data_IF_941819965076
#
_entry.id   IF_941819965076
#
_cell.length_a   1.000
_cell.length_b   1.000
_cell.length_c   1.000
_cell.angle_alpha   90.00
_cell.angle_beta   90.00
_cell.angle_gamma   90.00
#
_symmetry.space_group_name_H-M   'P 1'
#
loop_
_entity.id
_entity.type
_entity.pdbx_description
1 polymer ?
#
# COMPACT_ATOMS: atom_id res chain seq x y z
N UNK A 1 12.77 7.64 -0.26
CA UNK A 1 12.78 5.97 -0.21
C UNK A 1 12.11 5.53 1.27
N UNK A 2 12.30 5.71 2.48
CA UNK A 2 11.62 5.08 3.78
C UNK A 2 9.94 5.01 3.47
N UNK A 3 9.56 6.61 3.72
CA UNK A 3 8.81 7.32 3.51
C UNK A 3 7.34 6.99 2.70
N UNK A 4 8.09 7.04 1.38
CA UNK A 4 7.51 6.81 -0.16
C UNK A 4 6.95 5.54 -0.11
N UNK A 5 7.79 4.58 0.09
CA UNK A 5 7.80 3.01 0.50
C UNK A 5 6.21 2.87 1.06
N UNK A 6 6.74 3.17 2.35
CA UNK A 6 5.56 2.88 3.54
C UNK A 6 4.00 3.31 2.91
N UNK A 7 4.42 4.70 2.53
CA UNK A 7 3.25 5.62 2.35
C UNK A 7 2.10 4.13 0.74
N UNK A 8 3.06 3.97 0.12
CA UNK A 8 2.68 3.13 -0.87
C UNK A 8 2.38 1.89 -1.27
N UNK A 9 3.09 1.41 0.02
CA UNK A 9 2.71 -0.35 0.56
C UNK A 9 1.27 -0.27 1.85
N UNK A 10 0.88 0.83 2.37
CA UNK A 10 -0.41 0.74 3.23
C UNK A 10 -1.19 1.28 2.22
N UNK A 11 -0.79 1.90 1.14
CA UNK A 11 -1.86 2.33 0.25
C UNK A 11 -2.32 1.19 -0.58
N UNK A 12 -1.79 0.03 -0.58
CA UNK A 12 -1.89 -1.49 -1.53
C UNK A 12 -2.57 -1.90 -0.82
N UNK A 13 -2.55 -2.02 0.20
CA UNK A 13 -3.43 -2.98 1.71
C UNK A 13 -4.64 -2.20 2.00
N UNK A 14 -4.75 -1.00 1.46
CA UNK A 14 -6.18 -0.01 1.47
C UNK A 14 -6.84 -0.66 0.50
N UNK A 15 -6.46 -0.64 -0.78
CA UNK A 15 -6.82 -0.65 -2.29
C UNK A 15 -7.28 -2.10 -2.42
N UNK A 16 -6.42 -3.32 -2.15
CA UNK A 16 -6.65 -4.65 -1.82
C UNK A 16 -7.84 -5.03 -0.69
N UNK A 17 -7.79 -4.16 -0.03
CA UNK A 17 -8.87 -4.43 1.04
C UNK A 17 -10.25 -4.09 0.95
N UNK A 18 -10.26 -2.65 0.04
CA UNK A 18 -11.47 -1.81 -0.49
C UNK A 18 -11.95 -2.56 -1.69
N UNK A 19 -10.91 -3.26 -2.61
CA UNK A 19 -11.51 -3.92 -3.51
C UNK A 19 -12.41 -5.39 -3.19
N UNK A 20 -12.10 -5.79 -2.46
CA UNK A 20 -12.27 -7.31 -1.83
C UNK A 20 -13.49 -6.58 -0.87
N UNK A 21 -14.18 -5.69 -0.51
CA UNK A 21 -15.44 -5.35 0.45
C UNK A 21 -15.10 -5.99 1.40
N UNK A 22 -13.79 -5.87 2.31
CA UNK A 22 -13.07 -6.61 3.43
C UNK A 22 -13.43 -5.30 4.42
N UNK A 23 -13.96 -5.53 5.66
CA UNK A 23 -13.34 -5.05 7.23
C UNK A 23 -12.19 -5.36 7.02
N UNK A 24 -11.39 -6.01 7.48
CA UNK A 24 -10.29 -6.66 7.54
C UNK A 24 -9.17 -6.58 6.30
N UNK A 25 -8.00 -5.86 7.26
CA UNK A 25 -6.97 -5.45 5.94
C UNK A 25 -6.35 -7.01 5.03
N UNK A 26 -6.70 -6.61 4.14
CA UNK A 26 -5.89 -8.08 3.05
C UNK A 26 -4.21 -7.87 2.64
N UNK A 27 -3.78 -7.95 4.05
CA UNK A 27 -2.55 -7.86 4.15
C UNK A 27 -1.99 -9.49 3.04
N UNK A 28 -2.35 -10.45 3.48
CA UNK A 28 -1.66 -11.61 2.52
C UNK A 28 -1.70 -11.58 1.38
N UNK A 29 -3.39 -10.69 0.67
CA UNK A 29 -3.80 -10.69 -0.75
C UNK A 29 -2.70 -9.82 -0.98
N UNK A 30 -2.29 -8.69 -0.59
CA UNK A 30 -1.93 -7.35 -0.88
C UNK A 30 -0.18 -7.72 -0.45
N UNK A 31 0.26 -8.56 -0.07
CA UNK A 31 1.89 -9.28 0.21
C UNK A 31 2.98 -8.56 -0.68
N UNK A 32 2.66 -9.16 -2.18
CA UNK A 32 3.39 -8.91 -3.20
C UNK A 32 3.45 -7.27 -3.76
N UNK A 33 2.51 -6.15 -3.47
CA UNK A 33 2.20 -5.09 -3.51
C UNK A 33 2.93 -4.17 -2.05
N UNK A 34 2.80 -4.95 -1.26
CA UNK A 34 3.68 -4.97 0.37
C UNK A 34 5.03 -4.71 -0.31
N UNK A 35 5.38 -5.71 -0.68
CA UNK A 35 7.44 -5.62 -0.79
C UNK A 35 7.44 -4.59 -2.09
N UNK A 36 6.84 -4.45 -3.49
CA UNK A 36 7.05 -4.21 -3.95
C UNK A 36 6.18 -3.08 -4.92
N UNK A 37 5.48 -2.58 -4.35
CA UNK A 37 4.44 -1.46 -4.44
C UNK A 37 4.26 -1.15 -5.70
N UNK A 38 2.81 -1.14 -6.35
CA UNK A 38 2.42 -0.34 -7.97
C UNK A 38 2.39 0.71 -7.92
N UNK A 39 2.37 1.44 -6.87
CA UNK A 39 1.83 3.24 -7.19
C UNK A 39 3.09 3.57 -6.65
N UNK A 40 3.27 4.79 -6.83
CA UNK A 40 4.29 5.34 -6.45
C UNK A 40 3.70 7.29 -5.82
N UNK A 41 4.96 7.35 -4.60
CA UNK A 41 4.11 8.49 -3.80
C UNK A 41 5.43 9.25 -3.57
N UNK A 42 5.56 10.31 -4.50
CA UNK A 42 6.94 11.32 -3.60
C UNK A 42 6.86 12.36 -2.70
N UNK A 43 7.84 12.02 -1.97
CA UNK A 43 7.88 12.82 -0.51
C UNK A 43 8.29 14.34 -0.96
N UNK A 44 7.55 15.00 -0.56
CA UNK A 44 7.93 16.67 -0.74
C UNK A 44 8.81 16.85 0.66
N UNK A 45 9.68 17.57 0.60
CA UNK A 45 10.42 18.49 1.97
C UNK A 45 9.75 20.15 1.86
N UNK A 46 9.31 20.19 3.05
CA UNK A 46 8.61 21.48 3.13
C UNK A 46 10.38 22.52 3.91
#
# INVERSE_FOLDING_TARGET
DALEHVTAAVYEVMLKTHQMGEYELQLVAAQDAIATPTQHFAAEKL
#
